data_IF_136263098215
#
_entry.id   IF_136263098215
#
_cell.length_a   1.000
_cell.length_b   1.000
_cell.length_c   1.000
_cell.angle_alpha   90.00
_cell.angle_beta   90.00
_cell.angle_gamma   90.00
#
_symmetry.space_group_name_H-M   'P 1'
#
loop_
_entity.id
_entity.type
_entity.pdbx_description
1 polymer ?
#
# COMPACT_ATOMS: atom_id res chain seq x y z
N UNK A 1 -1.84 19.17 7.95
CA UNK A 1 -1.70 17.44 8.48
C UNK A 1 -2.29 17.11 7.35
N UNK A 2 -3.06 18.27 6.82
CA UNK A 2 -3.91 17.52 5.36
C UNK A 2 -3.49 17.00 4.21
N UNK A 3 -2.31 16.91 4.20
CA UNK A 3 -1.54 16.45 2.81
C UNK A 3 -1.12 14.78 2.81
N UNK A 4 -0.65 14.33 4.30
CA UNK A 4 -0.59 12.85 4.47
C UNK A 4 -1.65 12.11 4.67
N UNK A 5 -3.44 12.67 4.97
CA UNK A 5 -4.44 12.52 5.29
C UNK A 5 -4.82 12.44 3.65
N UNK A 6 -4.61 12.95 3.21
CA UNK A 6 -5.03 13.05 1.39
C UNK A 6 -4.23 12.09 0.81
N UNK A 7 -3.03 12.14 0.96
CA UNK A 7 -2.31 11.15 0.31
C UNK A 7 -2.68 9.91 0.97
N UNK A 8 -3.15 9.25 2.38
CA UNK A 8 -3.12 8.00 2.63
C UNK A 8 -4.69 7.84 2.08
N UNK A 9 -5.95 8.99 1.87
CA UNK A 9 -7.38 8.48 1.72
C UNK A 9 -7.29 8.26 0.93
N UNK A 10 -6.73 9.03 -0.39
CA UNK A 10 -6.57 9.09 -2.01
C UNK A 10 -5.83 7.97 -2.15
N UNK A 11 -4.88 7.38 -1.53
CA UNK A 11 -4.13 6.06 -2.02
C UNK A 11 -4.76 4.94 -1.86
N UNK A 12 -5.63 4.61 -0.47
CA UNK A 12 -6.48 3.83 -0.28
C UNK A 12 -7.50 4.10 -1.06
N UNK A 13 -8.29 4.78 -1.58
CA UNK A 13 -9.20 4.86 -2.24
C UNK A 13 -8.83 3.89 -3.30
N UNK A 14 -7.74 4.68 -3.94
CA UNK A 14 -7.50 4.22 -5.99
C UNK A 14 -7.52 2.97 -5.44
N UNK A 15 -6.40 2.16 -4.73
CA UNK A 15 -6.09 0.91 -4.86
C UNK A 15 -7.45 -0.21 -4.15
N UNK A 16 -8.41 0.56 -3.57
CA UNK A 16 -9.65 0.17 -3.31
C UNK A 16 -10.36 -0.11 -4.44
N UNK A 17 -10.61 0.90 -5.56
CA UNK A 17 -11.47 0.90 -6.62
C UNK A 17 -11.03 0.08 -7.27
N UNK A 18 -8.96 0.10 -7.43
CA UNK A 18 -8.31 -1.11 -8.74
C UNK A 18 -8.82 -2.22 -8.26
N UNK A 19 -8.38 -2.49 -6.94
CA UNK A 19 -8.95 -4.18 -6.48
C UNK A 19 -9.99 -4.72 -6.93
N UNK A 20 -11.31 -4.26 -6.45
CA UNK A 20 -12.61 -4.23 -7.04
C UNK A 20 -12.79 -4.22 -8.58
N UNK A 21 -12.19 -3.44 -9.41
CA UNK A 21 -12.35 -3.29 -10.87
C UNK A 21 -11.38 -4.59 -11.54
N UNK A 22 -10.67 -4.85 -11.23
CA UNK A 22 -9.75 -6.04 -10.84
C UNK A 22 -10.62 -7.19 -10.80
N UNK A 23 -11.30 -7.20 -9.63
CA UNK A 23 -11.38 -8.53 -9.15
C UNK A 23 -13.27 -8.31 -10.25
N UNK A 24 -13.78 -7.86 -11.17
CA UNK A 24 -15.03 -7.54 -11.15
C UNK A 24 -14.46 -8.35 -12.99
N UNK A 25 -13.40 -7.91 -13.70
CA UNK A 25 -12.50 -8.15 -13.98
C UNK A 25 -11.76 -9.10 -14.71
N UNK A 26 -11.34 -9.65 -13.54
CA UNK A 26 -10.41 -11.37 -14.40
C UNK A 26 -10.84 -12.39 -13.26
N UNK A 27 -12.07 -11.84 -12.04
CA UNK A 27 -12.72 -13.04 -11.62
C UNK A 27 -12.62 -12.80 -9.94
N UNK A 28 -12.21 -13.85 -9.46
CA UNK A 28 -12.25 -14.21 -8.04
C UNK A 28 -12.42 -13.24 -6.78
N UNK A 29 -12.91 -12.51 -6.30
CA UNK A 29 -12.15 -11.27 -5.51
C UNK A 29 -11.57 -11.62 -4.44
N UNK A 30 -11.37 -12.93 -3.85
CA UNK A 30 -10.65 -13.81 -2.96
C UNK A 30 -9.04 -13.34 -3.70
N UNK A 31 -8.71 -13.26 -5.10
CA UNK A 31 -7.17 -12.99 -5.41
C UNK A 31 -6.52 -11.47 -4.78
N UNK A 32 -7.99 -10.49 -4.62
CA UNK A 32 -7.48 -9.07 -4.10
C UNK A 32 -7.70 -8.54 -2.95
N UNK A 33 -7.75 -9.43 -2.23
CA UNK A 33 -7.70 -9.51 -0.47
C UNK A 33 -6.71 -8.86 -0.15
N UNK A 34 -5.44 -9.35 -0.65
CA UNK A 34 -3.83 -8.51 0.12
C UNK A 34 -4.04 -7.21 -0.68
N UNK A 35 -4.01 -6.75 -1.57
CA UNK A 35 -4.64 -5.21 -2.44
C UNK A 35 -5.46 -4.46 -1.21
N UNK A 36 -6.69 -5.10 -0.66
CA UNK A 36 -7.45 -4.75 -0.16
C UNK A 36 -7.05 -4.23 1.44
N UNK A 37 -6.11 -5.28 2.04
CA UNK A 37 -5.54 -5.44 3.29
C UNK A 37 -4.75 -3.93 3.35
N UNK A 38 -3.60 -3.67 2.32
CA UNK A 38 -2.70 -2.84 1.33
C UNK A 38 -3.40 -1.28 1.74
N UNK A 39 -4.42 -1.51 1.20
CA UNK A 39 -5.41 -0.14 1.11
C UNK A 39 -5.89 0.09 2.26
N UNK A 40 -6.47 -0.74 3.73
CA UNK A 40 -6.81 -0.50 4.67
C UNK A 40 -5.60 -0.37 5.53
N UNK A 41 -4.48 -1.20 5.95
CA UNK A 41 -3.10 -0.11 6.56
C UNK A 41 -2.46 1.22 6.10
N UNK A 42 -2.57 1.45 4.87
CA UNK A 42 -2.43 2.65 4.24
C UNK A 42 -3.45 3.75 4.60
N UNK A 43 -4.68 3.61 5.16
CA UNK A 43 -5.73 4.15 5.42
C UNK A 43 -5.47 4.68 7.01
N UNK A 44 -5.25 3.83 7.62
CA UNK A 44 -5.10 3.25 9.22
C UNK A 44 -3.70 4.12 9.87
N UNK A 45 -2.38 3.92 8.99
CA UNK A 45 -1.39 3.73 9.59
C UNK A 45 -1.12 5.16 10.20
N UNK A 46 -1.73 6.12 9.20
CA UNK A 46 -0.79 7.51 9.98
C UNK A 46 -2.44 7.70 11.44
N UNK A 47 -3.31 7.26 11.54
CA UNK A 47 -3.84 7.22 13.03
C UNK A 47 -3.52 6.24 14.29
N UNK A 48 -2.95 5.52 13.40
CA UNK A 48 -2.52 4.09 14.56
C UNK A 48 -1.21 4.89 15.28
N UNK A 49 0.27 5.85 14.33
CA UNK A 49 0.90 5.91 14.73
C UNK A 49 0.94 7.30 15.91
N UNK A 50 0.01 8.13 15.41
CA UNK A 50 -0.38 9.30 16.09
C UNK A 50 -0.69 9.10 17.67
N UNK A 51 -1.74 7.90 17.75
CA UNK A 51 -2.16 7.02 18.71
C UNK A 51 -1.14 6.16 19.61
N UNK A 52 -0.77 5.64 18.69
CA UNK A 52 0.90 4.81 19.49
C UNK A 52 1.84 5.85 19.95
N UNK A 53 1.96 7.17 19.24
CA UNK A 53 2.70 8.48 19.90
C UNK A 53 2.48 8.72 21.30
N UNK A 54 0.74 9.08 21.36
CA UNK A 54 0.47 9.27 22.53
C UNK A 54 0.42 8.42 23.66
N UNK A 55 -0.04 7.07 23.31
CA UNK A 55 -0.05 5.91 24.29
C UNK A 55 1.81 6.04 24.82
N UNK A 56 2.47 6.04 24.04
CA UNK A 56 4.23 5.96 24.19
C UNK A 56 4.20 7.43 25.18
N UNK A 57 3.91 8.20 25.12
CA UNK A 57 3.99 9.59 26.14
C UNK A 57 3.41 9.49 27.50
N UNK A 58 1.70 8.75 27.69
CA UNK A 58 1.38 7.85 29.06
C UNK A 58 2.05 7.46 29.46
N UNK A 59 2.67 5.97 28.62
CA UNK A 59 3.75 5.22 29.14
C UNK A 59 4.83 5.84 29.97
N UNK A 60 5.59 6.57 29.09
CA UNK A 60 6.69 7.34 29.85
C UNK A 60 6.14 7.73 31.03
N UNK A 61 5.55 8.81 30.68
CA UNK A 61 4.57 9.78 32.11
C UNK A 61 4.51 8.71 33.20
N UNK A 62 3.88 7.68 32.92
CA UNK A 62 3.39 6.92 34.08
C UNK A 62 4.60 6.32 34.93
N UNK A 63 5.82 5.67 34.26
CA UNK A 63 6.70 5.08 34.15
C UNK A 63 7.56 5.87 35.01
N UNK A 64 7.83 7.69 34.67
CA UNK A 64 8.63 8.66 35.16
C UNK A 64 8.19 9.07 37.02
N UNK A 65 6.25 9.11 37.00
CA UNK A 65 5.80 9.05 38.06
C UNK A 65 5.97 7.98 38.80
N UNK A 66 6.33 7.11 38.51
CA UNK A 66 6.47 6.00 39.95
C UNK A 66 8.43 6.01 40.24
N UNK A 67 9.14 6.59 39.54
CA UNK A 67 10.69 7.07 39.55
C UNK A 67 11.19 7.74 40.31
N UNK A 68 10.11 9.32 40.71
CA UNK A 68 10.48 10.17 41.35
C UNK A 68 9.34 10.52 42.53
N UNK A 69 9.89 10.79 43.65
CA UNK A 69 9.80 11.32 45.15
C UNK A 69 9.09 12.60 45.26
N UNK A 70 9.44 13.64 43.75
CA UNK A 70 9.01 14.90 43.44
C UNK A 70 8.49 15.39 42.46
N UNK A 71 7.24 15.78 42.11
CA UNK A 71 6.58 17.06 41.84
C UNK A 71 6.69 17.53 40.89
N UNK A 72 7.06 17.30 39.75
CA UNK A 72 7.17 18.07 38.70
C UNK A 72 6.32 17.23 36.89
N UNK A 73 5.88 18.21 36.72
CA UNK A 73 4.29 18.26 35.35
C UNK A 73 2.90 17.57 36.21
N UNK A 74 2.45 18.12 37.34
CA UNK A 74 1.45 17.64 38.19
C UNK A 74 0.21 17.56 37.17
N UNK A 75 -0.58 16.82 37.11
CA UNK A 75 -1.65 16.85 36.18
C UNK A 75 -3.03 16.03 37.73
N UNK A 76 -3.63 17.16 38.35
CA UNK A 76 -4.82 17.08 39.18
C UNK A 76 -6.50 16.83 38.76
N UNK A 77 -7.09 15.89 38.86
CA UNK A 77 -7.95 15.55 38.36
C UNK A 77 -9.09 15.26 39.69
N UNK A 78 -10.34 16.13 39.46
CA UNK A 78 -11.20 16.02 40.02
C UNK A 78 -12.13 14.29 40.49
N UNK A 79 -11.95 13.89 41.14
CA UNK A 79 -12.00 12.11 41.24
C UNK A 79 -14.15 12.16 40.84
N UNK A 80 -14.93 12.95 41.59
CA UNK A 80 -16.17 13.60 40.82
C UNK A 80 -16.64 14.47 39.86
N UNK A 81 -17.54 14.68 39.45
CA UNK A 81 -17.83 15.23 38.17
C UNK A 81 -18.54 16.64 39.07
N UNK A 82 -18.40 17.71 38.95
CA UNK A 82 -18.85 19.23 39.12
C UNK A 82 -20.17 19.37 39.19
N UNK A 83 -20.63 19.30 40.32
CA UNK A 83 -22.40 19.42 40.13
C UNK A 83 -22.87 20.36 39.31
N UNK A 84 -21.99 21.52 39.35
CA UNK A 84 -22.45 22.81 38.87
C UNK A 84 -21.52 23.31 37.39
N UNK A 85 -21.26 21.97 36.46
CA UNK A 85 -19.71 21.42 35.81
C UNK A 85 -19.98 23.33 34.62
N UNK A 86 -20.91 23.86 34.10
CA UNK A 86 -21.14 24.93 33.33
C UNK A 86 -20.70 26.11 33.98
N UNK A 87 -20.69 26.67 34.67
CA UNK A 87 -20.56 27.48 35.57
C UNK A 87 -19.63 27.50 36.25
N UNK A 88 -18.50 26.28 36.52
CA UNK A 88 -17.37 25.79 37.01
C UNK A 88 -16.43 26.92 37.29
N UNK A 89 -16.00 26.93 36.24
CA UNK A 89 -14.82 28.05 35.45
C UNK A 89 -14.89 29.63 36.17
N UNK A 90 -16.37 29.76 36.01
CA UNK A 90 -16.54 31.08 36.16
C UNK A 90 -16.52 32.07 37.64
N UNK A 91 -17.22 30.49 38.44
CA UNK A 91 -17.20 30.33 40.00
C UNK A 91 -15.51 30.57 40.46
N UNK A 92 -14.90 29.54 40.06
CA UNK A 92 -13.51 29.57 39.99
C UNK A 92 -12.74 30.90 39.96
N UNK A 93 -13.03 31.23 38.77
CA UNK A 93 -12.46 32.46 38.54
C UNK A 93 -12.45 34.01 39.46
N UNK A 94 -13.77 34.02 39.68
CA UNK A 94 -14.48 34.72 40.60
C UNK A 94 -14.29 34.61 42.20
N UNK A 95 -13.74 33.56 42.41
CA UNK A 95 -13.15 32.90 43.61
C UNK A 95 -11.96 33.23 44.08
N UNK A 96 -10.99 33.05 42.89
CA UNK A 96 -9.45 32.93 42.90
C UNK A 96 -8.98 34.55 42.57
N UNK A 97 -9.81 35.62 42.00
CA UNK A 97 -9.52 37.01 41.28
C UNK A 97 -9.72 37.82 42.65
N UNK A 98 -10.48 37.55 44.10
CA UNK A 98 -10.17 37.90 45.33
C UNK A 98 -9.16 37.61 46.49
N UNK A 99 -8.73 36.26 45.55
CA UNK A 99 -7.41 36.08 46.72
C UNK A 99 -5.67 37.14 46.10
N UNK A 100 -5.51 37.45 47.11
CA UNK A 100 -4.08 38.22 46.91
C UNK A 100 -3.17 37.12 46.53
N UNK A 101 -2.81 35.81 46.63
CA UNK A 101 -2.12 35.05 46.20
C UNK A 101 -1.81 34.97 44.67
N UNK A 102 -2.56 35.31 43.87
CA UNK A 102 -2.79 35.09 42.49
C UNK A 102 -2.83 36.47 42.14
N UNK A 103 -1.34 36.57 41.32
CA UNK A 103 -1.16 37.96 40.07
C UNK A 103 -2.53 37.75 39.21
N UNK A 104 -2.54 37.09 38.70
CA UNK A 104 -3.71 37.74 37.64
C UNK A 104 -4.83 35.62 37.31
N UNK A 105 -6.17 36.10 37.09
CA UNK A 105 -6.53 34.99 36.59
C UNK A 105 -7.64 35.21 35.16
N UNK A 106 -7.55 34.97 34.65
CA UNK A 106 -7.88 34.89 33.36
C UNK A 106 -8.43 33.73 32.30
N UNK A 107 -9.63 33.84 31.82
CA UNK A 107 -10.29 33.00 30.75
C UNK A 107 -9.18 33.11 29.76
N UNK A 108 -9.02 31.44 29.37
CA UNK A 108 -8.79 31.68 27.88
C UNK A 108 -9.02 30.86 26.79
N UNK A 109 -9.11 30.16 25.92
CA UNK A 109 -9.50 29.13 24.89
C UNK A 109 -8.34 28.38 24.18
N UNK A 110 -8.66 27.40 25.11
CA UNK A 110 -7.94 25.70 24.55
C UNK A 110 -8.61 25.13 23.32
N UNK A 111 -7.23 24.43 22.51
CA UNK A 111 -8.31 23.40 21.71
C UNK A 111 -8.83 22.17 22.18
N UNK A 112 -9.44 22.27 23.24
CA UNK A 112 -10.03 21.71 24.26
C UNK A 112 -11.33 21.80 24.96
N UNK A 113 -11.52 23.62 25.13
CA UNK A 113 -12.43 24.22 25.19
C UNK A 113 -11.68 25.56 26.18
N UNK A 114 -12.57 26.18 26.78
CA UNK A 114 -12.59 27.03 28.02
C UNK A 114 -11.77 26.47 28.92
N UNK A 115 -10.73 27.25 29.00
CA UNK A 115 -10.03 27.51 30.61
C UNK A 115 -9.70 28.71 31.47
N UNK A 116 -9.07 28.19 32.22
CA UNK A 116 -8.81 29.57 33.33
C UNK A 116 -7.21 29.21 33.55
N UNK A 117 -6.20 30.18 32.60
CA UNK A 117 -5.10 30.59 33.04
C UNK A 117 -4.71 31.13 34.54
N UNK A 118 -3.88 30.85 36.01
CA UNK A 118 -4.14 31.02 36.89
C UNK A 118 -2.18 31.51 37.16
N UNK A 119 -2.29 32.84 37.35
CA UNK A 119 -0.63 33.14 37.48
C UNK A 119 -0.31 33.97 38.58
N UNK A 120 1.09 32.80 38.72
CA UNK A 120 1.23 32.96 40.66
C UNK A 120 2.24 33.94 40.78
N UNK A 121 3.10 33.96 40.15
CA UNK A 121 4.31 35.18 40.27
C UNK A 121 5.02 34.72 38.64
N UNK A 122 5.97 36.08 38.31
CA UNK A 122 6.14 36.59 36.86
C UNK A 122 6.58 35.56 36.02
N UNK A 123 6.85 33.84 36.21
CA UNK A 123 6.90 33.36 34.98
C UNK A 123 6.17 31.45 35.31
N UNK A 124 5.39 31.53 37.12
CA UNK A 124 4.78 30.66 37.02
C UNK A 124 3.61 30.94 37.07
N UNK A 125 2.66 29.25 35.80
CA UNK A 125 1.18 29.74 36.04
C UNK A 125 0.92 28.21 35.95
N UNK A 126 -0.53 28.27 36.78
CA UNK A 126 -0.85 26.77 36.54
C UNK A 126 -2.28 27.09 35.44
N UNK A 127 -2.78 25.79 34.93
CA UNK A 127 -3.66 25.98 34.09
C UNK A 127 -5.55 25.54 34.92
N UNK A 128 -6.48 25.85 35.01
CA UNK A 128 -7.39 25.38 35.60
C UNK A 128 -8.20 24.96 34.04
N UNK A 129 -9.02 23.56 33.83
CA UNK A 129 -9.79 23.02 32.50
C UNK A 129 -10.76 22.34 33.26
N UNK A 130 -11.75 22.22 32.20
CA UNK A 130 -12.69 21.06 32.31
C UNK A 130 -12.33 19.86 31.18
N UNK A 131 -12.85 18.69 31.54
CA UNK A 131 -13.44 17.82 30.74
C UNK A 131 -14.50 17.73 30.09
N UNK A 132 -15.41 16.95 28.81
CA UNK A 132 -15.82 17.04 28.47
C UNK A 132 -16.91 16.05 29.37
N UNK A 133 -16.75 15.23 30.17
CA UNK A 133 -17.41 14.71 31.51
C UNK A 133 -18.09 15.60 32.78
N UNK A 134 -17.09 17.06 32.45
CA UNK A 134 -17.86 17.39 33.57
C UNK A 134 -16.33 17.47 35.23
N UNK A 135 -14.94 17.20 34.58
CA UNK A 135 -14.39 16.80 35.87
C UNK A 135 -13.27 18.29 36.08
N UNK A 136 -13.29 18.73 36.91
CA UNK A 136 -11.66 20.30 36.87
C UNK A 136 -10.40 19.41 37.09
N UNK A 137 -9.53 19.93 35.76
CA UNK A 137 -8.40 19.64 35.99
C UNK A 137 -7.53 20.70 36.10
N UNK A 138 -6.58 20.48 36.79
CA UNK A 138 -5.67 21.50 37.12
C UNK A 138 -4.35 20.78 36.70
N UNK A 139 -3.41 21.76 36.21
CA UNK A 139 -2.62 21.50 35.53
C UNK A 139 -1.07 22.80 35.81
N UNK A 140 -0.07 22.17 36.08
CA UNK A 140 1.09 23.11 35.83
C UNK A 140 2.22 21.85 36.63
N UNK A 141 3.54 23.06 36.63
CA UNK A 141 5.04 21.97 37.26
C UNK A 141 5.37 22.65 38.07
N UNK A 142 4.95 23.43 39.03
CA UNK A 142 5.29 23.61 40.28
C UNK A 142 4.50 23.21 42.04
N UNK A 143 4.56 23.27 43.15
CA UNK A 143 4.36 23.25 43.96
C UNK A 143 2.72 24.07 44.26
N UNK A 144 3.07 24.96 43.66
CA UNK A 144 1.57 26.25 43.80
C UNK A 144 0.37 26.01 42.70
N UNK A 145 0.74 24.56 41.71
CA UNK A 145 -0.13 23.92 41.34
C UNK A 145 -1.10 22.83 42.56
N UNK A 146 -0.36 22.30 43.30
CA UNK A 146 -0.87 21.39 44.10
C UNK A 146 -1.80 22.49 45.17
N UNK A 147 -1.33 22.92 46.01
CA UNK A 147 -2.41 23.81 46.69
C UNK A 147 -3.17 25.04 45.70
N UNK A 148 -3.12 25.71 44.81
CA UNK A 148 -4.62 25.74 43.74
C UNK A 148 -5.29 24.71 43.15
N UNK A 149 -4.84 23.19 43.23
CA UNK A 149 -6.03 21.90 42.97
C UNK A 149 -6.79 21.93 44.03
N UNK A 150 -5.74 21.95 45.50
CA UNK A 150 -6.58 21.89 47.04
C UNK A 150 -7.57 23.06 47.46
N UNK A 151 -7.11 23.95 47.06
CA UNK A 151 -8.03 25.34 47.14
C UNK A 151 -9.10 25.10 46.09
N UNK A 152 -9.23 24.85 44.88
CA UNK A 152 -10.49 24.70 43.95
C UNK A 152 -11.20 23.72 44.25
N UNK A 153 -10.69 22.20 44.58
CA UNK A 153 -11.35 21.43 45.34
C UNK A 153 -12.17 21.56 46.84
N UNK A 154 -11.81 22.58 47.78
CA UNK A 154 -12.36 23.03 49.12
C UNK A 154 -13.48 23.66 48.42
N UNK A 155 -13.15 24.91 47.10
CA UNK A 155 -14.37 25.97 46.91
C UNK A 155 -15.63 24.94 45.80
N UNK A 156 -14.85 23.79 45.28
CA UNK A 156 -16.32 23.34 44.82
C UNK A 156 -16.75 22.01 45.10
N UNK A 157 -16.58 21.32 46.39
CA UNK A 157 -16.87 20.35 47.16
C UNK A 157 -16.42 19.01 46.64
N UNK A 158 -14.95 18.74 45.74
CA UNK A 158 -14.56 17.89 45.02
C UNK A 158 -13.74 17.50 45.47
N UNK A 159 -13.20 15.85 45.43
CA UNK A 159 -11.41 15.45 45.98
C UNK A 159 -10.81 15.74 44.54
N UNK A 160 -9.57 15.84 45.04
CA UNK A 160 -8.81 16.26 43.49
C UNK A 160 -7.21 15.29 43.73
N UNK A 161 -8.00 14.78 42.83
CA UNK A 161 -6.28 13.45 43.17
C UNK A 161 -4.96 14.13 41.77
N UNK A 162 -3.61 13.91 42.61
CA UNK A 162 -2.93 13.96 41.11
C UNK A 162 -2.89 12.31 40.73
N UNK A 163 -2.85 13.02 39.02
CA UNK A 163 -2.75 12.00 37.83
C UNK A 163 -1.36 11.80 36.97
N UNK A 164 -1.05 10.91 36.79
CA UNK A 164 0.35 10.92 35.80
C UNK A 164 -0.03 11.19 34.06
N UNK A 165 -1.31 11.26 33.75
CA UNK A 165 -1.99 11.03 32.73
C UNK A 165 -2.84 12.48 32.35
N UNK A 166 -2.46 13.30 31.40
CA UNK A 166 -3.20 14.68 31.40
C UNK A 166 -4.33 14.19 30.64
N UNK A 167 -5.70 14.34 30.98
CA UNK A 167 -6.72 13.99 30.72
C UNK A 167 -6.88 14.79 29.04
N UNK A 168 -6.39 15.79 28.64
CA UNK A 168 -6.24 16.22 27.56
C UNK A 168 -5.33 15.97 26.47
N UNK A 169 -4.58 14.91 26.74
CA UNK A 169 -3.76 14.65 25.87
C UNK A 169 -4.92 14.04 24.82
N UNK A 170 -4.45 14.56 23.07
CA UNK A 170 -4.55 14.39 22.32
C UNK A 170 -3.79 13.58 21.76
N UNK A 171 -3.96 12.78 20.53
CA UNK A 171 -3.04 12.31 19.43
C UNK A 171 -2.29 13.43 18.87
N UNK A 172 -0.84 13.57 18.46
CA UNK A 172 0.12 14.26 17.89
C UNK A 172 0.09 14.08 16.66
N UNK A 173 0.04 14.60 15.46
CA UNK A 173 0.07 14.01 14.30
C UNK A 173 1.72 14.06 14.27
N UNK A 174 2.11 13.13 12.83
CA UNK A 174 3.52 13.10 13.08
C UNK A 174 3.75 14.38 11.92
N UNK A 175 4.97 14.81 12.20
CA UNK A 175 5.37 16.16 12.47
C UNK A 175 6.94 15.74 11.81
N UNK A 176 7.37 17.22 11.71
CA UNK A 176 9.04 17.10 10.95
C UNK A 176 9.87 15.99 9.87
N UNK A 177 10.55 15.50 10.30
CA UNK A 177 11.43 14.01 9.40
C UNK A 177 10.87 13.18 9.22
N UNK A 178 10.37 12.63 10.63
CA UNK A 178 9.26 11.09 10.36
C UNK A 178 7.93 11.36 10.03
N UNK A 179 7.70 12.76 9.09
CA UNK A 179 6.74 12.64 8.35
C UNK A 179 6.96 12.32 6.46
N UNK A 180 8.54 12.62 6.70
CA UNK A 180 8.74 12.23 5.09
C UNK A 180 9.38 11.15 5.31
N UNK A 181 9.55 10.42 6.40
CA UNK A 181 9.46 8.81 6.06
C UNK A 181 8.16 8.03 5.75
N UNK A 182 7.04 8.55 6.87
CA UNK A 182 5.99 7.96 6.41
C UNK A 182 5.33 8.42 5.13
N UNK A 183 5.94 9.08 4.72
CA UNK A 183 4.93 9.47 3.15
C UNK A 183 5.86 8.70 2.52
N UNK A 184 7.31 8.35 2.05
CA UNK A 184 8.22 7.26 1.57
C UNK A 184 7.28 5.59 1.87
N UNK A 185 7.24 5.23 3.27
CA UNK A 185 6.67 4.10 3.25
C UNK A 185 5.33 3.98 2.85
N UNK A 186 4.45 4.77 3.03
CA UNK A 186 3.12 4.73 2.28
C UNK A 186 3.15 4.70 0.81
N UNK A 187 3.81 5.44 -0.01
CA UNK A 187 4.35 5.22 -1.32
C UNK A 187 4.63 3.97 -1.83
N UNK A 188 5.86 3.35 -0.93
CA UNK A 188 5.95 2.19 -1.00
C UNK A 188 4.84 0.59 -0.77
N UNK A 189 4.15 1.30 0.45
CA UNK A 189 2.53 0.22 0.50
C UNK A 189 1.86 0.20 -0.59
N UNK A 190 1.59 1.42 -1.39
CA UNK A 190 1.01 1.80 -2.37
C UNK A 190 1.52 0.92 -3.61
N UNK A 191 2.67 1.17 -3.46
CA UNK A 191 3.42 0.09 -5.16
C UNK A 191 3.23 -1.56 -4.57
N UNK A 192 3.29 -1.48 -3.36
CA UNK A 192 3.16 -3.21 -3.42
C UNK A 192 1.63 -3.74 -3.35
N UNK A 193 1.01 -2.85 -3.14
CA UNK A 193 -0.41 -2.95 -3.14
C UNK A 193 -0.90 -3.14 -5.05
N UNK A 194 -0.31 -2.00 -5.54
CA UNK A 194 -0.38 -2.27 -6.98
C UNK A 194 -0.22 -3.77 -7.58
N UNK A 195 1.33 -3.90 -7.42
CA UNK A 195 1.82 -5.22 -7.61
C UNK A 195 0.89 -6.35 -6.96
N UNK A 196 0.63 -6.41 -6.03
CA UNK A 196 -0.59 -7.07 -5.46
C UNK A 196 -2.01 -7.85 -6.54
N UNK A 197 -2.12 -6.40 -6.84
CA UNK A 197 -3.19 -6.05 -8.05
C UNK A 197 -2.94 -7.19 -9.29
N UNK A 198 -1.73 -6.78 -9.46
CA UNK A 198 -1.37 -6.80 -10.92
C UNK A 198 -0.62 -8.85 -10.94
N UNK A 199 -0.64 -8.68 -9.69
CA UNK A 199 0.26 -10.35 -9.51
C UNK A 199 -1.43 -11.30 -9.97
N UNK A 200 -1.86 -10.66 -8.73
CA UNK A 200 -3.19 -11.67 -8.57
C UNK A 200 -3.86 -11.56 -10.18
N UNK A 201 -3.95 -10.47 -10.97
CA UNK A 201 -4.36 -10.19 -12.29
C UNK A 201 -4.24 -11.34 -13.20
N UNK A 202 -2.66 -11.63 -12.82
CA UNK A 202 -1.62 -12.34 -13.99
C UNK A 202 -1.15 -13.19 -13.20
N UNK A 203 -1.76 -14.07 -12.54
CA UNK A 203 -1.00 -15.26 -11.95
C UNK A 203 0.50 -16.19 -12.47
N UNK A 204 0.30 -16.12 -13.82
CA UNK A 204 1.66 -16.89 -13.84
C UNK A 204 3.20 -15.85 -13.66
N UNK A 205 3.82 -16.66 -13.55
CA UNK A 205 5.53 -16.33 -13.63
C UNK A 205 5.72 -15.75 -14.63
N UNK A 206 5.37 -16.10 -15.84
CA UNK A 206 6.00 -15.68 -17.19
C UNK A 206 5.78 -14.35 -17.26
N UNK A 207 6.03 -13.47 -15.86
CA UNK A 207 5.75 -11.90 -16.16
C UNK A 207 6.71 -11.58 -14.96
N UNK A 208 7.39 -10.37 -14.94
CA UNK A 208 7.54 -9.81 -13.52
C UNK A 208 6.65 -9.22 -13.09
N UNK A 209 6.61 -8.42 -11.67
CA UNK A 209 5.84 -7.41 -11.44
C UNK A 209 5.55 -6.30 -11.65
N UNK A 210 6.23 -5.65 -12.68
CA UNK A 210 6.07 -4.41 -13.24
C UNK A 210 5.22 -5.08 -14.72
N UNK A 211 5.79 -5.80 -15.14
CA UNK A 211 5.19 -6.40 -16.98
C UNK A 211 3.66 -6.61 -16.52
N UNK A 212 3.51 -6.94 -15.67
CA UNK A 212 1.91 -7.46 -14.74
C UNK A 212 1.57 -6.40 -15.10
N UNK A 213 2.05 -5.34 -14.15
CA UNK A 213 1.09 -3.85 -13.85
C UNK A 213 1.01 -3.16 -15.38
N UNK A 214 1.99 -3.28 -16.34
CA UNK A 214 1.82 -2.99 -17.31
C UNK A 214 0.38 -3.66 -18.18
N UNK A 215 0.75 -4.69 -18.02
CA UNK A 215 -0.71 -5.12 -18.62
C UNK A 215 -1.77 -5.50 -17.96
N UNK A 216 -1.72 -5.02 -16.37
CA UNK A 216 -3.25 -4.33 -16.13
C UNK A 216 -3.41 -3.16 -16.57
N UNK A 217 -2.48 -2.64 -16.75
CA UNK A 217 -2.87 -0.70 -17.15
C UNK A 217 -3.01 -0.70 -18.63
N UNK A 218 -2.68 -1.22 -19.28
CA UNK A 218 -3.74 -1.45 -21.03
C UNK A 218 -5.08 -1.76 -20.95
N UNK A 219 -5.28 -2.70 -19.54
CA UNK A 219 -6.96 -3.05 -19.33
C UNK A 219 -7.86 -2.10 -18.89
N UNK A 220 -6.99 -1.12 -18.16
CA UNK A 220 -7.75 -0.26 -17.10
C UNK A 220 -7.76 1.06 -17.92
N UNK A 221 -6.89 1.24 -19.19
CA UNK A 221 -7.16 2.59 -20.21
C UNK A 221 -8.39 1.84 -20.69
N UNK A 222 -8.62 0.71 -21.60
CA UNK A 222 -9.26 0.44 -22.93
C UNK A 222 -11.01 0.91 -21.61
N UNK A 223 -10.93 0.11 -20.59
CA UNK A 223 -12.18 0.38 -20.26
C UNK A 223 -12.77 1.85 -19.20
N UNK A 224 -11.86 2.63 -18.84
CA UNK A 224 -11.64 4.03 -18.06
C UNK A 224 -11.04 5.13 -18.94
N UNK A 225 -10.54 5.06 -20.30
CA UNK A 225 -10.42 6.52 -20.81
C UNK A 225 -10.98 6.21 -22.38
N UNK A 226 -11.76 7.54 -22.30
CA UNK A 226 -12.62 7.64 -23.62
C UNK A 226 -12.15 7.58 -24.70
N UNK A 227 -12.25 7.09 -25.41
CA UNK A 227 -11.85 7.24 -26.84
C UNK A 227 -10.42 6.26 -27.30
N UNK A 228 -10.43 5.16 -26.37
CA UNK A 228 -9.55 4.14 -26.64
C UNK A 228 -10.49 2.83 -26.78
N UNK A 229 -9.90 2.09 -28.00
CA UNK A 229 -10.87 1.02 -27.73
C UNK A 229 -9.70 -0.28 -27.45
N UNK A 230 -11.08 -1.25 -26.97
CA UNK A 230 -10.48 -2.65 -26.54
C UNK A 230 -9.66 -3.49 -27.78
N UNK A 231 -9.85 -3.34 -28.61
CA UNK A 231 -8.99 -3.74 -29.88
C UNK A 231 -7.64 -2.94 -29.63
N UNK A 232 -7.11 -1.51 -29.83
CA UNK A 232 -6.05 -0.78 -29.42
C UNK A 232 -5.20 -1.65 -28.40
N UNK A 233 -5.84 -1.79 -27.63
CA UNK A 233 -5.54 -2.11 -25.89
C UNK A 233 -4.89 -3.64 -25.91
N UNK A 234 -5.49 -4.37 -26.64
CA UNK A 234 -4.90 -5.59 -27.11
C UNK A 234 -3.86 -5.80 -27.76
N UNK A 235 -4.17 -4.88 -28.75
CA UNK A 235 -2.54 -4.57 -29.68
C UNK A 235 -1.56 -4.23 -28.90
N UNK A 236 -1.50 -3.09 -28.23
CA UNK A 236 -0.69 -2.88 -27.32
C UNK A 236 -0.07 -4.01 -26.07
N UNK A 237 -0.94 -4.83 -25.57
CA UNK A 237 -0.57 -6.08 -24.87
C UNK A 237 0.30 -6.58 -26.08
N UNK A 238 -0.19 -6.95 -26.65
CA UNK A 238 0.32 -7.75 -27.71
C UNK A 238 1.64 -7.83 -28.13
N UNK A 239 2.01 -6.11 -28.40
CA UNK A 239 3.55 -5.62 -28.89
C UNK A 239 3.70 -5.68 -27.86
N UNK A 240 3.23 -5.16 -26.76
CA UNK A 240 4.28 -5.27 -25.24
C UNK A 240 5.24 -6.49 -25.05
N UNK A 241 3.96 -7.87 -25.38
CA UNK A 241 4.66 -9.12 -24.79
C UNK A 241 5.60 -9.86 -25.88
N UNK A 242 5.21 -9.11 -27.04
CA UNK A 242 6.71 -9.51 -28.02
C UNK A 242 7.58 -8.92 -27.94
N UNK A 243 7.65 -7.39 -27.52
CA UNK A 243 9.17 -6.84 -26.68
C UNK A 243 9.33 -7.63 -25.74
N UNK A 244 9.14 -8.22 -24.57
CA UNK A 244 8.99 -9.18 -23.57
C UNK A 244 10.14 -10.57 -24.32
N UNK A 245 9.20 -10.94 -25.04
CA UNK A 245 10.01 -12.15 -25.89
C UNK A 245 11.46 -11.87 -26.56
N UNK A 246 11.50 -10.55 -26.83
CA UNK A 246 13.10 -10.40 -26.92
C UNK A 246 14.02 -10.00 -26.00
N UNK A 247 13.59 -9.58 -24.91
CA UNK A 247 14.58 -9.51 -24.01
C UNK A 247 14.80 -11.27 -23.64
N UNK A 248 13.98 -12.10 -23.18
CA UNK A 248 14.21 -13.40 -22.94
C UNK A 248 15.45 -14.14 -23.80
N UNK A 249 15.43 -13.40 -25.16
CA UNK A 249 16.76 -14.27 -26.13
C UNK A 249 17.79 -13.29 -24.94
N UNK A 250 17.94 -12.39 -25.03
CA UNK A 250 19.07 -10.86 -24.57
C UNK A 250 19.31 -12.48 -23.21
N UNK A 251 18.67 -12.62 -22.23
CA UNK A 251 18.46 -13.17 -20.70
C UNK A 251 19.35 -14.71 -20.88
N UNK A 252 18.47 -15.95 -21.92
CA UNK A 252 19.43 -16.72 -22.70
C UNK A 252 20.94 -16.79 -22.62
N UNK A 253 21.13 -15.46 -23.70
CA UNK A 253 22.52 -15.07 -23.97
C UNK A 253 23.41 -15.16 -22.92
N UNK A 254 23.22 -14.83 -21.69
CA UNK A 254 24.15 -14.13 -20.51
C UNK A 254 24.79 -15.26 -20.27
N UNK A 255 26.07 -15.24 -20.53
CA UNK A 255 26.77 -16.23 -19.85
C UNK A 255 26.69 -16.81 -18.71
N UNK A 256 26.84 -15.72 -18.03
CA UNK A 256 26.56 -16.18 -16.00
C UNK A 256 25.23 -16.87 -15.79
N UNK A 257 24.06 -16.76 -16.71
CA UNK A 257 23.02 -17.64 -16.15
C UNK A 257 23.37 -19.19 -15.96
N UNK A 258 22.64 -19.41 -14.94
CA UNK A 258 22.44 -21.04 -14.46
C UNK A 258 21.94 -21.72 -15.61
N UNK A 259 21.88 -23.03 -15.99
CA UNK A 259 21.18 -24.17 -16.85
C UNK A 259 20.01 -24.32 -17.00
N UNK A 260 19.36 -24.03 -14.70
CA UNK A 260 18.58 -24.08 -14.56
C UNK A 260 17.74 -22.95 -14.84
N UNK A 261 17.87 -21.76 -14.68
CA UNK A 261 17.11 -20.64 -15.45
C UNK A 261 17.04 -20.74 -16.83
N UNK A 262 18.04 -21.17 -17.56
CA UNK A 262 17.90 -21.35 -19.02
C UNK A 262 16.43 -21.99 -19.67
N UNK A 263 16.10 -22.56 -18.60
CA UNK A 263 14.85 -23.61 -18.93
C UNK A 263 13.46 -22.96 -18.42
N UNK A 264 13.94 -22.43 -17.34
CA UNK A 264 12.62 -21.87 -17.10
C UNK A 264 11.97 -20.32 -18.11
N UNK A 265 13.59 -19.77 -18.61
CA UNK A 265 13.11 -18.71 -19.19
C UNK A 265 12.62 -19.21 -20.92
N UNK A 266 13.47 -20.06 -21.41
CA UNK A 266 12.29 -20.80 -22.44
C UNK A 266 11.01 -21.15 -22.50
N UNK A 267 10.69 -21.64 -21.46
CA UNK A 267 9.36 -22.11 -20.95
C UNK A 267 8.90 -20.71 -20.85
N UNK A 268 8.98 -19.83 -20.09
CA UNK A 268 7.85 -18.42 -20.33
C UNK A 268 7.96 -17.43 -21.97
N UNK A 269 8.99 -17.39 -22.24
CA UNK A 269 9.13 -17.20 -23.93
C UNK A 269 7.80 -18.08 -24.73
N UNK A 270 8.26 -19.48 -24.12
CA UNK A 270 6.77 -20.13 -25.06
C UNK A 270 5.52 -19.89 -25.02
N UNK A 271 5.23 -19.65 -23.28
CA UNK A 271 4.21 -19.57 -22.97
C UNK A 271 3.49 -17.73 -23.11
N UNK A 272 4.39 -16.74 -23.21
CA UNK A 272 4.02 -15.26 -23.75
C UNK A 272 4.08 -15.40 -25.37
N UNK A 273 4.68 -16.61 -26.04
CA UNK A 273 4.28 -17.04 -27.65
C UNK A 273 2.94 -16.84 -27.68
N UNK A 274 2.33 -18.14 -26.79
CA UNK A 274 1.18 -18.28 -26.79
C UNK A 274 -0.06 -17.33 -26.75
N UNK A 275 0.50 -16.82 -25.85
CA UNK A 275 -0.70 -15.27 -24.80
C UNK A 275 -0.93 -14.42 -26.22
N UNK A 276 0.48 -14.09 -26.97
CA UNK A 276 0.59 -13.01 -28.11
C UNK A 276 -0.09 -13.71 -29.35
N UNK A 277 -0.27 -14.89 -29.17
CA UNK A 277 -1.06 -15.46 -30.43
C UNK A 277 -2.47 -15.39 -30.14
N UNK A 278 -2.96 -15.74 -28.70
CA UNK A 278 -4.05 -15.93 -28.71
C UNK A 278 -4.53 -14.13 -28.89
N UNK A 279 -4.10 -13.51 -28.18
CA UNK A 279 -4.73 -12.27 -28.27
C UNK A 279 -4.56 -12.24 -30.15
N UNK A 280 -3.76 -11.89 -30.75
CA UNK A 280 -4.18 -11.39 -32.12
C UNK A 280 -5.17 -12.39 -32.69
N UNK A 281 -5.09 -13.68 -32.47
CA UNK A 281 -6.37 -14.09 -33.15
C UNK A 281 -7.92 -13.99 -32.68
N UNK A 282 -7.62 -13.16 -31.06
CA UNK A 282 -8.90 -12.81 -30.91
C UNK A 282 -9.20 -11.29 -31.62
N UNK A 283 -8.31 -10.99 -32.14
CA UNK A 283 -8.99 -9.73 -32.85
C UNK A 283 -9.64 -10.11 -33.97
N UNK A 284 -11.14 -9.57 -34.37
CA UNK A 284 -11.72 -10.25 -35.23
C UNK A 284 -11.58 -9.08 -36.07
N UNK A 285 -10.98 -9.98 -37.35
CA UNK A 285 -10.36 -9.17 -38.97
C UNK A 285 -11.15 -8.47 -39.59
N UNK A 286 -12.71 -9.33 -39.35
CA UNK A 286 -13.27 -7.96 -40.06
C UNK A 286 -13.85 -7.13 -39.60
N UNK A 287 -13.79 -6.50 -38.09
CA UNK A 287 -13.80 -5.00 -37.95
C UNK A 287 -12.79 -4.25 -36.97
N UNK A 288 -11.70 -5.17 -38.44
CA UNK A 288 -10.53 -4.35 -37.91
C UNK A 288 -10.71 -2.77 -39.12
N UNK A 289 -9.71 -1.57 -38.58
CA UNK A 289 -9.84 -0.63 -39.39
C UNK A 289 -8.13 -0.98 -39.86
N UNK A 290 -7.73 -0.18 -41.30
CA UNK A 290 -6.66 -0.36 -42.37
C UNK A 290 -5.48 -0.33 -41.18
N UNK A 291 -5.52 0.54 -40.35
CA UNK A 291 -4.33 0.77 -39.24
C UNK A 291 -4.24 -0.44 -38.28
N UNK A 292 -5.45 -0.87 -37.84
CA UNK A 292 -5.50 -2.00 -37.09
C UNK A 292 -4.82 -3.23 -37.63
N UNK A 293 -5.09 -3.65 -38.88
CA UNK A 293 -4.86 -4.43 -39.23
C UNK A 293 -3.28 -4.71 -39.63
N UNK A 294 -2.84 -3.74 -40.60
CA UNK A 294 -1.70 -3.22 -40.45
C UNK A 294 -0.55 -3.54 -39.41
N UNK A 295 -1.17 -2.89 -38.33
CA UNK A 295 -0.87 -2.95 -36.47
C UNK A 295 -0.55 -4.82 -37.05
N UNK A 296 -1.57 -5.57 -36.78
CA UNK A 296 -1.32 -7.10 -36.11
C UNK A 296 -0.43 -7.88 -37.48
N UNK A 297 -0.28 -7.43 -38.39
CA UNK A 297 0.62 -7.77 -39.07
C UNK A 297 2.37 -7.63 -39.01
N UNK A 298 2.35 -6.41 -38.37
CA UNK A 298 3.51 -6.47 -37.63
C UNK A 298 3.99 -6.83 -36.36
N UNK A 299 2.85 -6.74 -35.46
CA UNK A 299 3.09 -7.64 -34.40
C UNK A 299 2.91 -9.13 -34.67
N UNK A 300 2.65 -9.99 -35.82
CA UNK A 300 3.13 -11.27 -35.50
C UNK A 300 4.17 -11.10 -36.64
N UNK A 301 4.81 -10.02 -37.21
CA UNK A 301 6.17 -10.44 -37.86
C UNK A 301 7.19 -10.14 -36.52
N UNK A 302 6.93 -9.45 -35.51
CA UNK A 302 7.96 -9.28 -35.10
C UNK A 302 8.13 -10.50 -33.66
N UNK A 303 7.15 -11.16 -33.68
CA UNK A 303 6.62 -12.16 -33.14
C UNK A 303 7.55 -13.62 -33.19
N UNK A 304 7.56 -13.86 -35.15
CA UNK A 304 8.21 -14.94 -35.29
C UNK A 304 9.88 -14.20 -35.23
N UNK A 305 9.83 -13.19 -35.69
CA UNK A 305 11.55 -12.66 -35.20
C UNK A 305 12.03 -12.82 -33.47
N UNK A 306 11.22 -12.57 -32.86
CA UNK A 306 11.46 -13.22 -31.23
C UNK A 306 11.44 -14.17 -31.00
N UNK A 307 10.49 -15.16 -31.44
CA UNK A 307 10.60 -17.10 -31.59
C UNK A 307 11.84 -17.40 -32.28
N UNK A 308 12.45 -16.92 -33.21
CA UNK A 308 13.72 -17.08 -33.72
C UNK A 308 14.63 -16.85 -33.30
N UNK A 309 14.73 -15.70 -32.58
CA UNK A 309 15.67 -15.59 -31.92
C UNK A 309 16.10 -16.02 -30.59
N UNK A 310 14.73 -16.42 -29.58
CA UNK A 310 14.76 -17.01 -28.48
C UNK A 310 15.49 -18.61 -28.91
N UNK A 311 15.11 -19.04 -30.16
CA UNK A 311 15.58 -20.35 -30.64
C UNK A 311 16.87 -20.57 -30.41
N UNK A 312 17.53 -19.54 -31.38
CA UNK A 312 18.99 -19.34 -31.50
C UNK A 312 19.65 -18.98 -30.30
N UNK A 313 19.28 -18.55 -29.50
CA UNK A 313 20.02 -17.78 -27.88
C UNK A 313 20.35 -19.45 -27.48
N UNK A 314 19.54 -20.35 -27.29
CA UNK A 314 19.36 -21.67 -26.61
C UNK A 314 20.31 -22.54 -27.63
N UNK A 315 20.36 -22.19 -28.95
CA UNK A 315 21.31 -23.21 -29.95
C UNK A 315 22.84 -22.76 -29.26
N UNK A 316 23.14 -21.20 -29.40
CA UNK A 316 24.68 -20.98 -28.72
C UNK A 316 24.31 -21.57 -27.47
N UNK A 317 23.72 -21.37 -26.66
CA UNK A 317 23.83 -22.15 -25.30
C UNK A 317 24.67 -23.57 -25.24
N UNK A 318 23.57 -24.33 -26.30
CA UNK A 318 23.56 -26.05 -26.02
C UNK A 318 24.64 -26.03 -26.98
N UNK A 319 25.61 -25.28 -27.88
CA UNK A 319 27.20 -25.55 -28.78
C UNK A 319 28.32 -25.21 -27.68
N UNK A 320 27.89 -24.19 -26.97
CA UNK A 320 28.95 -23.75 -25.72
C UNK A 320 28.57 -24.92 -24.44
N UNK A 321 28.05 -26.32 -24.28
CA UNK A 321 28.17 -27.08 -23.59
C UNK A 321 28.14 -26.65 -22.06
N UNK A 322 27.46 -25.39 -22.13
CA UNK A 322 27.08 -24.97 -20.54
C UNK A 322 26.09 -25.61 -19.95
N UNK A 323 25.48 -26.60 -20.55
CA UNK A 323 23.64 -26.72 -20.69
C UNK A 323 24.14 -28.07 -19.23
N UNK A 324 24.70 -28.76 -19.47
CA UNK A 324 24.72 -30.16 -18.85
C UNK A 324 23.26 -30.77 -18.77
N UNK A 325 22.96 -31.63 -17.89
CA UNK A 325 21.55 -31.89 -17.34
C UNK A 325 20.33 -31.49 -18.54
N UNK A 326 20.33 -30.48 -19.01
CA UNK A 326 19.19 -29.77 -19.08
C UNK A 326 19.45 -29.70 -20.68
N UNK A 327 20.20 -30.05 -21.43
CA UNK A 327 20.14 -30.09 -22.58
C UNK A 327 19.31 -30.79 -23.69
N UNK A 328 18.42 -32.01 -23.13
CA UNK A 328 17.65 -32.82 -23.71
C UNK A 328 15.96 -31.53 -23.84
N UNK A 329 15.92 -30.64 -22.80
CA UNK A 329 14.59 -30.25 -22.46
C UNK A 329 14.78 -28.48 -23.08
N UNK A 330 16.15 -28.24 -23.35
CA UNK A 330 16.43 -27.42 -24.27
C UNK A 330 16.38 -27.63 -25.97
N UNK A 331 16.59 -28.55 -26.27
CA UNK A 331 16.45 -28.98 -27.57
C UNK A 331 14.97 -29.00 -27.83
N UNK A 332 14.37 -29.47 -27.39
CA UNK A 332 12.84 -29.47 -27.21
C UNK A 332 12.30 -28.36 -26.66
N UNK A 333 12.68 -27.06 -26.44
CA UNK A 333 11.98 -25.82 -26.36
C UNK A 333 12.37 -25.14 -27.53
N UNK A 334 13.77 -25.43 -28.28
CA UNK A 334 14.04 -25.04 -29.14
C UNK A 334 13.21 -24.92 -30.05
N UNK A 335 13.14 -26.35 -30.30
CA UNK A 335 12.08 -27.09 -31.47
C UNK A 335 11.08 -26.35 -31.62
N UNK A 336 10.34 -26.45 -29.99
CA UNK A 336 8.60 -25.66 -30.24
C UNK A 336 9.16 -24.44 -30.41
N UNK A 337 10.01 -23.71 -30.38
CA UNK A 337 10.02 -21.90 -30.73
C UNK A 337 10.37 -22.22 -31.82
N UNK A 338 10.78 -22.62 -32.77
CA UNK A 338 11.44 -22.63 -34.25
C UNK A 338 10.14 -23.06 -34.64
N UNK A 339 9.05 -24.24 -34.39
CA UNK A 339 7.92 -24.40 -35.08
C UNK A 339 7.09 -23.27 -34.98
N UNK A 340 6.75 -22.45 -33.99
CA UNK A 340 6.09 -21.35 -33.59
C UNK A 340 6.42 -20.18 -34.36
N UNK A 341 7.72 -20.30 -34.69
CA UNK A 341 8.08 -18.89 -35.68
C UNK A 341 7.50 -19.30 -37.23
N UNK A 342 7.27 -20.68 -37.55
CA UNK A 342 6.70 -20.86 -39.30
C UNK A 342 5.46 -21.01 -39.19
N UNK A 343 4.99 -21.07 -37.87
CA UNK A 343 3.41 -21.05 -37.91
C UNK A 343 2.84 -19.82 -37.98
N UNK A 344 1.74 -19.63 -39.31
CA UNK A 344 0.77 -18.35 -39.61
C UNK A 344 -0.11 -18.43 -38.18
N UNK A 345 -0.55 -17.20 -38.05
CA UNK A 345 -1.38 -16.81 -36.80
C UNK A 345 -3.05 -17.40 -36.80
N UNK A 346 -3.06 -16.58 -38.26
CA UNK A 346 -4.21 -16.53 -39.21
C UNK A 346 -4.75 -17.50 -40.10
N UNK A 347 -3.89 -18.92 -40.63
CA UNK A 347 -4.32 -19.65 -41.48
C UNK A 347 -4.93 -20.62 -40.61
N UNK A 348 -6.05 -20.39 -40.19
CA UNK A 348 -6.96 -21.83 -40.21
C UNK A 348 -8.75 -21.39 -39.86
N UNK A 349 -9.52 -20.60 -40.71
CA UNK A 349 -10.67 -20.21 -40.71
C UNK A 349 -11.53 -20.91 -41.42
N UNK A 350 -10.76 -21.60 -43.21
CA UNK A 350 -11.54 -22.25 -43.55
C UNK A 350 -11.62 -23.26 -43.42
N UNK A 351 -11.64 -24.03 -42.46
CA UNK A 351 -11.70 -26.18 -42.29
C UNK A 351 -12.06 -26.30 -40.63
N UNK A 352 -12.13 -25.34 -39.55
CA UNK A 352 -12.27 -25.90 -38.17
C UNK A 352 -13.50 -25.40 -37.73
N UNK A 353 -14.29 -24.15 -38.86
CA UNK A 353 -15.68 -23.65 -38.26
C UNK A 353 -17.01 -24.79 -38.27
N UNK A 354 -16.98 -26.11 -38.31
CA UNK A 354 -17.84 -27.02 -38.20
C UNK A 354 -17.49 -28.01 -37.09
N UNK A 355 -16.31 -27.65 -36.22
CA UNK A 355 -16.66 -28.90 -35.00
C UNK A 355 -16.14 -27.60 -33.47
N UNK A 356 -17.58 -27.72 -32.72
CA UNK A 356 -17.15 -27.74 -31.36
C UNK A 356 -17.03 -26.39 -30.63
N UNK A 357 -18.16 -25.87 -30.03
CA UNK A 357 -18.31 -25.07 -28.96
C UNK A 357 -18.35 -26.72 -27.74
N UNK A 358 -18.09 -26.02 -26.64
CA UNK A 358 -17.97 -26.70 -25.33
C UNK A 358 -16.84 -27.12 -25.02
N UNK A 359 -15.39 -26.71 -24.80
CA UNK A 359 -14.39 -26.84 -23.75
C UNK A 359 -13.98 -25.47 -22.52
N UNK A 360 -14.64 -25.69 -21.10
CA UNK A 360 -13.97 -24.68 -20.21
C UNK A 360 -12.50 -24.27 -20.51
N UNK A 361 -12.00 -23.07 -19.74
CA UNK A 361 -10.85 -22.89 -19.91
C UNK A 361 -10.06 -23.15 -19.41
N UNK A 362 -8.44 -23.48 -19.83
CA UNK A 362 -7.51 -24.83 -19.07
C UNK A 362 -7.26 -23.97 -17.66
N UNK A 363 -7.91 -22.79 -16.85
CA UNK A 363 -6.91 -22.71 -15.49
C UNK A 363 -8.00 -22.85 -14.67
N UNK A 364 -9.14 -23.95 -14.70
CA UNK A 364 -10.30 -24.32 -13.86
C UNK A 364 -9.54 -25.65 -12.86
N UNK A 365 -8.34 -25.93 -13.51
CA UNK A 365 -7.73 -27.19 -12.48
C UNK A 365 -6.34 -27.38 -12.39
N UNK A 366 -6.50 -26.71 -11.10
CA UNK A 366 -4.69 -27.59 -10.22
C UNK A 366 -4.19 -26.64 -8.54
N UNK A 367 -4.68 -27.25 -7.39
CA UNK A 367 -4.32 -26.23 -6.18
C UNK A 367 -2.55 -27.18 -6.28
N UNK A 368 -1.77 -26.67 -5.26
CA UNK A 368 -0.91 -26.80 -4.50
C UNK A 368 0.52 -26.53 -5.62
N UNK A 369 0.81 -25.43 -5.33
CA UNK A 369 2.36 -24.88 -5.10
C UNK A 369 2.68 -23.39 -4.23
N UNK A 370 1.83 -23.97 -2.58
CA UNK A 370 2.36 -22.91 -2.07
C UNK A 370 3.31 -22.61 -1.23
N UNK A 371 4.42 -23.40 -1.45
CA UNK A 371 6.01 -23.29 -0.89
C UNK A 371 6.95 -22.22 -1.36
N UNK A 372 6.70 -22.16 -2.40
CA UNK A 372 8.06 -21.33 -3.20
C UNK A 372 7.82 -20.12 -2.78
N UNK A 373 6.82 -18.86 -2.50
CA UNK A 373 7.12 -17.62 -2.56
C UNK A 373 7.90 -16.95 -1.94
N UNK A 374 8.11 -17.96 -0.27
CA UNK A 374 8.90 -17.30 0.74
C UNK A 374 10.59 -17.11 0.59
N UNK A 375 11.03 -18.03 -0.39
CA UNK A 375 12.20 -18.00 -0.60
C UNK A 375 13.31 -16.99 -1.45
N UNK A 376 12.77 -16.49 -2.44
CA UNK A 376 12.83 -15.67 -3.73
C UNK A 376 12.81 -13.99 -3.22
N UNK A 377 12.15 -13.82 -2.12
CA UNK A 377 12.03 -12.24 -1.56
C UNK A 377 13.09 -12.24 -0.22
N UNK A 378 13.63 -13.14 0.54
CA UNK A 378 14.58 -12.91 1.32
C UNK A 378 16.08 -12.89 1.08
N UNK A 379 16.55 -13.24 -0.08
CA UNK A 379 18.06 -12.86 -0.92
C UNK A 379 18.06 -11.99 -1.13
N UNK A 380 17.49 -10.99 -1.67
CA UNK A 380 17.71 -9.35 -2.61
C UNK A 380 17.50 -8.09 -1.68
N UNK A 381 17.81 -8.70 -0.01
CA UNK A 381 18.10 -7.60 0.57
C UNK A 381 19.68 -8.45 1.26
N UNK A 382 20.63 -8.34 0.38
CA UNK A 382 21.78 -8.16 1.27
C UNK A 382 22.44 -6.92 1.78
N UNK A 383 22.29 -6.74 2.96
CA UNK A 383 23.42 -5.80 3.84
C UNK A 383 24.53 -6.31 3.52
N UNK A 384 25.40 -5.13 2.80
CA UNK A 384 27.37 -4.66 2.90
C UNK A 384 26.47 -3.82 4.29
#
# INVERSE_FOLDING_TARGET
MNKLRALSVAGALVLSVLGTWAALRYGSPFRYVRALLVAAFVLALPSVLAYGKLWARRGRRYVASRRRDGGHGTTFVSEERDPESESALSAVATALAREDEYRDVRTEDFSDGEGLLVTHSGFHSSFVRRTEDGRLVVTGDSETTRSLARRIGDLRGVSMAERPNNPFFSPIPVRGAPRAFLSVLLIVALAVGVGSVAGAAYPVDSYNTLEKAVLVSYDARADFVPGVSRTDARLDKAAFMTDSLGEEAVEIRWEANESRFLVEDAEQALAISADVRTRLRGTDSNSLSPAQAARVDRIETDLHEAERSVAEAITVRLENDTTGEYAPRLRSLRARLRRAAERPIRASDSASERRRDDRPSPWESKPAVLSYVIARQTTAIGWD
#
